data_IF_074560390165
#
_entry.id   IF_074560390165
#
_cell.length_a   1.000
_cell.length_b   1.000
_cell.length_c   1.000
_cell.angle_alpha   90.00
_cell.angle_beta   90.00
_cell.angle_gamma   90.00
#
_symmetry.space_group_name_H-M   'P 1'
#
loop_
_entity.id
_entity.type
_entity.pdbx_description
1 polymer ?
#
# COMPACT_ATOMS: atom_id res chain seq x y z
N UNK A 1 29.92 -13.45 -1.65
CA UNK A 1 28.27 -13.64 -2.15
C UNK A 1 27.59 -12.06 -2.57
N UNK A 2 27.70 -12.14 -3.54
CA UNK A 2 27.29 -10.73 -4.18
C UNK A 2 25.66 -11.32 -3.38
N UNK A 3 24.92 -10.39 -2.84
CA UNK A 3 23.30 -10.27 -2.58
C UNK A 3 23.03 -9.34 -4.13
N UNK A 4 22.37 -10.17 -4.78
CA UNK A 4 21.42 -10.10 -5.91
C UNK A 4 20.25 -9.02 -5.45
N UNK A 5 20.68 -7.15 -6.01
CA UNK A 5 19.92 -6.35 -6.03
C UNK A 5 18.33 -6.32 -6.18
N UNK A 6 17.55 -6.66 -5.06
CA UNK A 6 16.23 -7.16 -5.80
C UNK A 6 15.29 -6.03 -5.47
N UNK A 7 14.42 -5.55 -6.28
CA UNK A 7 13.12 -4.64 -6.21
C UNK A 7 11.90 -5.32 -5.10
N UNK A 8 11.95 -4.44 -3.95
CA UNK A 8 10.68 -4.99 -2.99
C UNK A 8 9.73 -3.49 -3.22
N UNK A 9 8.67 -4.16 -2.95
CA UNK A 9 7.29 -3.51 -2.63
C UNK A 9 7.00 -3.81 -1.18
N UNK A 10 6.75 -2.55 -0.44
CA UNK A 10 6.42 -2.42 1.10
C UNK A 10 5.06 -1.90 0.55
N UNK A 11 4.05 -2.66 1.57
CA UNK A 11 3.09 -1.58 1.95
C UNK A 11 2.72 -1.52 3.61
N UNK A 12 2.38 -0.12 3.94
CA UNK A 12 2.30 -0.11 5.25
C UNK A 12 1.05 0.56 5.25
N UNK A 13 0.01 -0.27 6.41
CA UNK A 13 -1.38 0.05 6.39
C UNK A 13 -1.84 1.60 7.73
N UNK A 14 -2.82 2.14 7.40
CA UNK A 14 -3.32 3.28 8.28
C UNK A 14 -2.40 3.28 9.84
N UNK A 15 -2.79 2.14 10.57
CA UNK A 15 -2.04 1.59 11.96
C UNK A 15 -0.68 1.49 11.55
N UNK A 16 -0.30 1.64 10.61
CA UNK A 16 1.33 1.19 11.38
C UNK A 16 2.08 2.63 10.75
N UNK A 17 0.97 3.37 10.45
CA UNK A 17 1.36 5.26 10.46
C UNK A 17 0.60 6.06 10.60
N UNK A 18 -0.22 5.57 12.01
CA UNK A 18 -1.13 6.11 12.73
C UNK A 18 -0.72 7.64 13.74
N UNK A 19 0.41 7.80 13.73
CA UNK A 19 1.30 8.76 14.80
C UNK A 19 3.01 9.07 14.15
N UNK A 20 3.85 10.06 14.51
CA UNK A 20 4.98 10.33 14.36
C UNK A 20 5.93 9.19 15.01
N UNK A 21 5.80 8.58 16.04
CA UNK A 21 6.25 7.39 16.14
C UNK A 21 6.74 6.03 15.24
N UNK A 22 5.15 6.19 15.03
CA UNK A 22 4.61 4.60 13.82
C UNK A 22 5.66 4.93 12.53
N UNK A 23 5.20 6.47 12.31
CA UNK A 23 6.02 6.64 11.22
C UNK A 23 7.27 6.56 11.13
N UNK A 24 7.81 6.85 12.25
CA UNK A 24 9.57 6.86 12.54
C UNK A 24 10.18 4.57 12.28
N UNK A 25 9.18 4.61 13.05
CA UNK A 25 9.74 2.92 13.27
C UNK A 25 9.27 2.46 11.49
N UNK A 26 8.17 2.94 10.54
CA UNK A 26 7.80 1.99 9.47
C UNK A 26 9.11 3.04 8.69
N UNK A 27 9.84 3.99 8.74
CA UNK A 27 11.06 4.37 7.76
C UNK A 27 12.00 3.88 8.35
N UNK A 28 12.31 3.42 9.69
CA UNK A 28 13.40 2.41 10.08
C UNK A 28 13.25 0.93 9.25
N UNK A 29 12.23 0.74 9.00
CA UNK A 29 11.95 -0.68 8.41
C UNK A 29 12.38 -0.39 6.65
N UNK A 30 12.37 0.02 5.99
CA UNK A 30 12.47 0.84 4.87
C UNK A 30 13.65 1.27 4.76
N UNK A 31 14.03 2.14 5.81
CA UNK A 31 15.82 2.64 5.36
C UNK A 31 16.51 1.11 5.56
N UNK A 32 16.72 -0.23 6.61
CA UNK A 32 16.97 -1.47 7.07
C UNK A 32 17.00 -2.22 5.32
N UNK A 33 15.64 -2.19 4.78
CA UNK A 33 15.86 -2.72 3.38
C UNK A 33 16.45 -2.51 2.63
N UNK A 34 16.48 -0.92 2.26
CA UNK A 34 17.04 -0.41 1.41
C UNK A 34 18.81 -0.69 1.69
N UNK A 35 19.32 -0.48 2.78
CA UNK A 35 20.68 -0.62 3.24
C UNK A 35 21.09 -1.80 3.06
N UNK A 36 19.80 -3.00 3.25
CA UNK A 36 20.77 -4.35 2.41
C UNK A 36 20.94 -4.35 1.06
N UNK A 37 20.64 -3.36 -0.15
CA UNK A 37 21.18 -3.34 -0.74
C UNK A 37 19.90 -3.47 -2.12
N UNK A 38 18.87 -3.35 -1.45
CA UNK A 38 17.52 -3.48 -2.53
C UNK A 38 17.10 -2.14 -3.00
N UNK A 39 16.14 -2.13 -3.67
CA UNK A 39 15.51 -1.02 -4.38
C UNK A 39 14.33 -1.41 -3.40
N UNK A 40 13.22 -0.08 -3.27
CA UNK A 40 12.36 -0.24 -2.22
C UNK A 40 11.39 1.05 -3.01
N UNK A 41 9.59 0.29 -3.48
CA UNK A 41 8.94 1.53 -3.13
C UNK A 41 8.05 1.01 -2.21
N UNK A 42 7.51 1.75 -1.45
CA UNK A 42 7.02 2.03 -0.42
C UNK A 42 5.79 2.17 -0.77
N UNK A 43 4.62 1.64 -0.26
CA UNK A 43 2.78 2.56 -0.60
C UNK A 43 2.64 2.20 0.76
N UNK A 44 1.51 3.50 1.36
CA UNK A 44 1.21 3.51 2.08
C UNK A 44 -0.34 4.35 2.51
N UNK A 45 -0.92 4.22 3.44
CA UNK A 45 -2.38 4.39 3.04
C UNK A 45 -2.57 5.58 4.03
N UNK A 46 -4.14 6.12 3.90
CA UNK A 46 -3.85 6.84 5.07
C UNK A 46 -3.64 7.25 6.79
N UNK A 47 -3.29 7.61 7.66
CA UNK A 47 -2.95 7.61 9.21
C UNK A 47 -4.26 7.23 9.65
N UNK A 48 -4.45 5.90 10.30
CA UNK A 48 -5.49 5.82 11.44
C UNK A 48 -6.43 5.66 11.09
N UNK A 49 -7.94 6.67 11.55
CA UNK A 49 -9.08 7.34 11.36
C UNK A 49 -9.16 8.27 10.08
N UNK A 50 -8.24 9.15 9.62
CA UNK A 50 -8.08 9.89 8.61
C UNK A 50 -9.34 9.62 7.31
N UNK A 51 -9.16 8.58 6.90
CA UNK A 51 -10.50 8.34 5.84
C UNK A 51 -11.52 9.03 6.21
N UNK A 52 -12.01 8.39 7.37
CA UNK A 52 -13.27 8.32 7.87
C UNK A 52 -13.52 9.73 8.06
N UNK A 53 -12.95 10.43 9.56
CA UNK A 53 -12.71 11.64 9.55
C UNK A 53 -13.43 12.24 8.01
N UNK A 54 -12.58 12.51 7.20
CA UNK A 54 -12.94 13.40 5.98
C UNK A 54 -14.39 12.81 5.56
N UNK A 55 -14.25 11.81 5.42
CA UNK A 55 -15.91 11.53 5.39
C UNK A 55 -16.96 11.76 5.92
N UNK A 56 -16.69 12.37 6.86
CA UNK A 56 -17.74 12.90 8.53
C UNK A 56 -17.74 14.16 8.07
N UNK A 57 -16.37 14.95 7.63
CA UNK A 57 -16.57 16.45 7.31
C UNK A 57 -17.23 16.85 5.76
N UNK A 58 -17.24 15.54 5.41
CA UNK A 58 -17.88 15.92 3.74
C UNK A 58 -19.37 15.56 4.43
N UNK A 59 -19.45 14.82 4.77
CA UNK A 59 -20.98 14.66 5.00
C UNK A 59 -22.20 15.94 6.29
N UNK A 60 -21.14 16.36 6.83
CA UNK A 60 -21.56 17.96 7.71
C UNK A 60 -21.54 18.60 6.53
N UNK A 61 -21.33 19.10 5.61
CA UNK A 61 -21.08 20.08 4.78
C UNK A 61 -22.40 19.70 3.82
N UNK A 62 -22.00 18.35 3.22
CA UNK A 62 -23.11 18.11 2.26
C UNK A 62 -23.46 16.91 2.11
N UNK A 63 -24.07 15.99 2.82
CA UNK A 63 -24.70 14.51 2.60
C UNK A 63 -25.05 13.66 1.38
N UNK A 64 -25.10 14.90 0.24
CA UNK A 64 -24.85 14.10 -0.94
C UNK A 64 -24.02 14.87 -2.33
N UNK A 65 -22.60 14.94 -1.21
CA UNK A 65 -21.56 15.19 -2.42
C UNK A 65 -21.58 14.17 -3.20
N UNK A 66 -20.91 14.88 -4.76
CA UNK A 66 -21.07 13.48 -5.50
C UNK A 66 -19.20 12.77 -5.26
N UNK A 67 -19.48 11.19 -5.81
CA UNK A 67 -18.30 10.61 -5.75
C UNK A 67 -17.38 11.01 -6.42
N UNK A 68 -17.07 12.12 -6.97
CA UNK A 68 -16.10 12.57 -7.78
C UNK A 68 -15.18 13.66 -6.75
N UNK A 69 -16.19 14.52 -6.05
CA UNK A 69 -15.60 15.46 -5.00
C UNK A 69 -15.13 14.37 -3.40
N UNK A 70 -15.87 13.85 -3.22
CA UNK A 70 -15.23 12.47 -2.23
C UNK A 70 -14.00 12.17 -2.40
N UNK A 71 -13.78 11.66 -3.92
CA UNK A 71 -12.74 11.01 -4.00
C UNK A 71 -11.18 12.20 -4.10
N UNK A 72 -11.61 13.52 -4.27
CA UNK A 72 -10.84 15.02 -4.95
C UNK A 72 -10.53 14.81 -3.07
N UNK A 73 -11.21 14.76 -1.85
CA UNK A 73 -10.91 14.87 -0.73
C UNK A 73 -10.19 13.67 -0.11
N UNK A 74 -10.85 12.25 0.10
CA UNK A 74 -9.89 11.26 0.76
C UNK A 74 -8.68 11.15 0.54
N UNK A 75 -8.50 11.22 -0.68
CA UNK A 75 -6.87 11.02 -1.44
C UNK A 75 -5.76 12.03 -0.63
N UNK A 76 -6.32 13.39 -0.30
CA UNK A 76 -5.70 14.11 0.87
C UNK A 76 -5.18 12.86 1.64
N UNK A 77 -5.21 12.31 2.72
CA UNK A 77 -4.71 11.72 3.68
C UNK A 77 -3.24 10.54 3.10
N UNK A 78 -3.58 9.76 2.27
CA UNK A 78 -2.78 9.45 1.61
C UNK A 78 -1.57 9.71 1.22
N UNK A 79 -1.99 11.39 0.79
CA UNK A 79 -1.08 12.32 0.57
C UNK A 79 0.09 13.01 1.90
N UNK A 80 -0.58 13.03 2.84
CA UNK A 80 -0.48 13.38 4.07
C UNK A 80 0.59 12.29 4.81
N UNK A 81 0.29 11.05 4.58
CA UNK A 81 1.12 9.83 5.16
C UNK A 81 2.45 9.91 4.24
N UNK A 82 2.41 9.41 2.97
CA UNK A 82 3.40 9.59 1.87
C UNK A 82 4.67 11.13 2.03
N UNK A 83 3.92 12.43 2.46
CA UNK A 83 4.85 12.87 2.75
C UNK A 83 5.48 13.19 3.84
N UNK A 84 4.80 12.96 5.17
CA UNK A 84 5.53 12.44 6.58
C UNK A 84 6.40 11.37 6.60
N UNK A 85 6.58 10.43 5.71
CA UNK A 85 6.90 9.20 5.58
C UNK A 85 8.30 9.27 5.04
N UNK A 86 8.79 9.84 3.58
CA UNK A 86 9.04 10.83 3.43
C UNK A 86 10.38 11.98 3.50
N UNK A 87 9.87 12.55 4.75
CA UNK A 87 10.61 13.47 5.51
C UNK A 87 11.29 12.58 6.66
N UNK A 88 10.63 12.01 7.35
CA UNK A 88 11.27 10.64 8.29
C UNK A 88 12.51 10.16 7.51
N UNK A 89 12.40 9.49 6.11
CA UNK A 89 13.55 9.10 5.52
C UNK A 89 14.50 9.94 5.07
N UNK A 90 14.53 11.21 4.90
CA UNK A 90 14.92 12.43 4.58
C UNK A 90 15.93 12.51 6.18
N UNK A 91 15.69 12.88 6.84
CA UNK A 91 15.93 13.23 8.57
C UNK A 91 16.53 12.04 8.62
N UNK A 92 16.76 10.61 8.05
CA UNK A 92 17.76 9.39 8.22
C UNK A 92 18.60 9.57 7.40
N UNK A 93 18.74 10.36 6.36
CA UNK A 93 19.68 10.65 5.27
C UNK A 93 19.58 9.46 3.99
N UNK A 94 18.25 9.38 3.91
CA UNK A 94 18.16 8.27 3.16
C UNK A 94 17.81 9.06 1.39
N UNK A 95 18.22 8.66 0.73
CA UNK A 95 17.62 9.57 -1.07
C UNK A 95 15.94 9.37 -1.02
N UNK A 96 15.16 9.81 -1.15
CA UNK A 96 13.64 9.29 -0.65
C UNK A 96 12.94 10.62 -1.62
N UNK A 97 11.77 9.90 -2.31
CA UNK A 97 10.95 10.85 -2.93
C UNK A 97 9.46 9.99 -2.94
N UNK A 98 8.52 11.01 -2.90
CA UNK A 98 6.94 10.68 -2.30
C UNK A 98 6.53 10.84 -3.77
N UNK A 99 5.73 10.60 -4.23
CA UNK A 99 4.41 10.30 -5.16
C UNK A 99 3.09 10.44 -4.81
N UNK A 100 2.31 10.97 -5.65
CA UNK A 100 1.05 10.48 -5.49
C UNK A 100 0.20 9.65 -6.29
N UNK A 101 -0.86 8.51 -6.61
CA UNK A 101 -0.95 8.01 -7.75
C UNK A 101 -1.00 8.45 -9.09
N UNK A 102 -1.16 9.70 -9.63
CA UNK A 102 -1.07 10.01 -10.85
C UNK A 102 0.43 10.48 -11.22
N UNK A 103 1.13 10.99 -10.19
CA UNK A 103 2.59 11.11 -10.48
C UNK A 103 3.41 10.05 -10.62
N UNK A 104 2.56 8.61 -10.07
CA UNK A 104 3.76 7.48 -10.43
C UNK A 104 2.84 6.86 -11.28
N UNK A 105 1.98 7.58 -12.45
CA UNK A 105 1.89 6.88 -13.21
C UNK A 105 0.41 6.12 -13.27
N UNK A 106 -0.89 5.56 -12.16
CA UNK A 106 -1.48 4.93 -11.85
C UNK A 106 -3.03 5.39 -13.32
N UNK A 107 -3.31 4.78 -13.72
CA UNK A 107 -4.14 4.95 -14.74
C UNK A 107 -5.82 4.21 -14.53
N UNK A 108 -6.59 4.94 -14.42
CA UNK A 108 -7.71 4.34 -13.75
C UNK A 108 -9.10 4.26 -14.67
N UNK A 109 -10.53 3.83 -14.73
CA UNK A 109 -11.37 3.93 -15.14
C UNK A 109 -12.20 5.34 -14.19
N UNK A 110 -13.16 5.52 -15.20
CA UNK A 110 -14.28 6.33 -14.20
C UNK A 110 -14.82 5.93 -13.42
N UNK A 111 -15.34 5.31 -12.61
CA UNK A 111 -16.15 4.66 -11.76
C UNK A 111 -15.24 5.69 -10.09
N UNK A 112 -15.51 6.53 -9.97
CA UNK A 112 -15.72 7.52 -8.56
C UNK A 112 -16.06 6.19 -7.26
N UNK A 113 -15.41 6.30 -6.15
CA UNK A 113 -15.54 5.64 -4.85
C UNK A 113 -14.55 4.30 -5.26
N UNK A 114 -14.48 3.24 -6.56
CA UNK A 114 -14.48 2.17 -6.64
C UNK A 114 -13.60 2.03 -8.11
N UNK A 115 -12.83 2.82 -8.49
CA UNK A 115 -12.17 3.05 -9.52
C UNK A 115 -11.64 1.27 -10.09
N UNK A 116 -11.08 0.87 -11.10
CA UNK A 116 -10.07 -0.29 -11.66
C UNK A 116 -8.98 0.24 -12.34
N UNK A 117 -7.69 -0.23 -11.87
CA UNK A 117 -6.81 -0.03 -12.62
C UNK A 117 -6.71 -0.13 -13.70
N UNK A 118 -6.40 0.62 -14.86
CA UNK A 118 -6.29 0.29 -16.37
C UNK A 118 -4.99 -0.19 -16.82
N UNK A 119 -4.28 0.36 -16.38
CA UNK A 119 -2.34 0.55 -16.39
C UNK A 119 -1.62 1.25 -15.37
N UNK A 120 -0.65 0.95 -15.22
CA UNK A 120 0.44 1.68 -14.61
C UNK A 120 1.38 1.78 -15.95
N UNK A 121 1.82 3.49 -15.90
CA UNK A 121 3.15 4.06 -16.66
C UNK A 121 4.13 4.13 -15.98
N UNK A 122 4.65 2.94 -15.95
CA UNK A 122 6.26 2.85 -15.15
C UNK A 122 7.41 3.84 -15.16
N UNK A 123 7.35 4.82 -15.99
CA UNK A 123 8.38 5.01 -16.51
C UNK A 123 9.13 6.46 -15.56
N UNK A 124 8.16 6.93 -14.44
CA UNK A 124 8.59 7.79 -13.42
C UNK A 124 9.00 6.69 -12.23
N UNK A 125 8.23 5.78 -11.55
CA UNK A 125 8.76 5.03 -11.08
C UNK A 125 10.13 4.42 -11.53
N UNK A 126 10.48 3.70 -12.39
CA UNK A 126 11.89 3.25 -13.11
C UNK A 126 12.94 4.37 -12.97
N UNK A 127 12.48 5.30 -13.49
CA UNK A 127 13.30 6.66 -13.07
C UNK A 127 13.85 7.20 -11.74
N UNK A 128 12.87 7.27 -10.53
CA UNK A 128 13.09 7.26 -9.45
C UNK A 128 14.25 6.29 -8.76
N UNK A 129 14.35 5.00 -9.35
CA UNK A 129 14.93 3.97 -8.60
C UNK A 129 16.25 3.65 -9.25
N UNK A 130 15.67 4.06 -11.01
CA UNK A 130 17.54 3.46 -11.55
C UNK A 130 18.49 5.47 -10.80
N UNK A 131 17.57 6.15 -9.96
CA UNK A 131 18.78 7.02 -9.09
C UNK A 131 19.10 6.69 -7.99
N UNK A 132 18.53 5.65 -7.49
CA UNK A 132 18.98 4.80 -6.39
C UNK A 132 17.55 5.46 -5.65
N UNK A 133 16.71 6.26 -5.29
CA UNK A 133 16.19 6.78 -4.44
C UNK A 133 14.79 5.46 -4.07
N UNK A 134 14.17 6.14 -2.61
CA UNK A 134 13.20 5.02 -2.27
C UNK A 134 11.81 5.61 -2.27
N UNK A 135 10.95 5.09 -3.50
CA UNK A 135 9.76 5.63 -3.45
C UNK A 135 9.04 5.77 -2.75
N UNK A 136 8.02 6.38 -1.58
CA UNK A 136 7.12 6.43 -1.25
C UNK A 136 5.76 6.62 -1.92
N UNK A 137 4.92 5.98 -2.27
CA UNK A 137 3.89 5.97 -3.21
C UNK A 137 2.57 6.63 -2.32
N UNK A 138 2.06 7.32 -2.04
CA UNK A 138 0.26 7.30 -1.90
C UNK A 138 -0.21 6.77 -2.25
N UNK A 139 -0.64 5.50 -1.97
CA UNK A 139 -1.75 4.20 -2.18
C UNK A 139 -3.39 4.30 -2.52
N UNK A 140 -4.42 3.65 -2.68
CA UNK A 140 -5.50 3.92 -2.48
C UNK A 140 -5.75 5.17 -4.24
N UNK A 141 -5.43 5.46 -4.89
CA UNK A 141 -5.78 6.80 -5.97
C UNK A 141 -4.97 6.26 -7.26
N UNK A 142 -5.52 6.90 -8.21
CA UNK A 142 -4.94 7.01 -9.45
C UNK A 142 -5.87 7.98 -10.33
N UNK A 143 -5.21 8.22 -11.58
CA UNK A 143 -6.10 9.43 -12.24
C UNK A 143 -7.27 8.57 -13.72
N UNK A 144 -8.53 8.94 -14.00
CA UNK A 144 -8.91 8.58 -15.18
C UNK A 144 -8.53 9.84 -16.42
N UNK A 145 -9.16 8.99 -17.41
CA UNK A 145 -9.22 10.14 -18.74
C UNK A 145 -9.56 11.55 -18.84
N UNK A 146 -10.06 11.86 -17.73
CA UNK A 146 -10.52 13.34 -17.34
C UNK A 146 -9.39 14.15 -16.38
N UNK A 147 -8.13 13.12 -16.33
CA UNK A 147 -7.08 13.40 -15.23
C UNK A 147 -8.10 14.18 -13.78
N UNK A 148 -9.28 13.32 -13.47
CA UNK A 148 -9.44 13.32 -12.26
C UNK A 148 -9.26 12.13 -11.30
N UNK A 149 -9.14 12.59 -10.14
CA UNK A 149 -8.40 11.99 -8.87
C UNK A 149 -9.75 10.55 -9.08
N UNK A 150 -9.43 9.12 -9.12
CA UNK A 150 -9.91 8.61 -8.45
C UNK A 150 -9.56 7.57 -6.90
N UNK A 151 -10.38 7.12 -6.27
CA UNK A 151 -10.01 5.81 -5.52
C UNK A 151 -10.32 4.89 -5.99
N UNK A 152 -9.46 3.81 -5.32
CA UNK A 152 -9.36 2.25 -5.58
C UNK A 152 -11.09 1.58 -5.03
N UNK A 153 -11.22 2.23 -3.77
CA UNK A 153 -12.29 1.71 -3.04
C UNK A 153 -11.44 0.97 -1.63
N UNK A 154 -12.17 0.02 -0.98
CA UNK A 154 -11.53 -0.61 0.04
C UNK A 154 -10.38 -1.75 -0.11
N UNK A 155 -8.94 -2.06 0.25
CA UNK A 155 -8.19 -2.93 0.36
C UNK A 155 -7.13 -1.81 -1.18
N UNK A 156 -7.50 -0.39 -1.31
CA UNK A 156 -7.09 0.10 -2.69
C UNK A 156 -5.38 0.33 -2.14
N UNK A 157 -4.89 0.63 -1.34
CA UNK A 157 -3.31 0.41 -0.88
C UNK A 157 -2.86 -0.66 -1.33
N UNK A 158 -3.14 -2.04 -0.75
CA UNK A 158 -3.01 -3.36 -1.23
C UNK A 158 -3.12 -3.85 -2.65
N UNK A 159 -4.04 -3.16 -3.35
CA UNK A 159 -4.30 -3.44 -4.44
C UNK A 159 -3.21 -2.20 -5.48
N UNK A 160 -2.69 -1.30 -4.83
CA UNK A 160 -2.14 -0.32 -5.45
C UNK A 160 -0.57 -0.93 -5.36
N UNK A 161 -0.14 -2.01 -4.07
CA UNK A 161 1.22 -2.12 -3.94
C UNK A 161 1.72 -3.53 -4.89
N UNK A 162 0.32 -4.42 -4.67
CA UNK A 162 0.32 -5.70 -6.10
C UNK A 162 0.58 -5.44 -7.83
N UNK A 163 -0.42 -4.00 -7.86
CA UNK A 163 -0.10 -3.33 -9.17
C UNK A 163 1.20 -2.60 -9.59
N UNK A 164 1.75 -2.44 -8.40
CA UNK A 164 3.27 -1.55 -8.76
C UNK A 164 4.02 -2.73 -9.11
N UNK A 165 4.37 -3.89 -8.74
CA UNK A 165 4.77 -4.89 -8.15
C UNK A 165 4.79 -5.97 -9.21
N UNK A 166 3.42 -6.06 -9.75
CA UNK A 166 3.12 -6.49 -11.67
C UNK A 166 4.19 -5.42 -12.98
N UNK A 167 3.44 -4.52 -12.27
CA UNK A 167 4.04 -3.06 -13.49
C UNK A 167 5.52 -3.63 -13.53
N UNK A 168 6.39 -3.48 -12.32
CA UNK A 168 8.05 -3.51 -11.93
C UNK A 168 8.79 -4.61 -12.24
N UNK A 169 7.90 -5.43 -11.79
CA UNK A 169 8.14 -7.45 -11.82
C UNK A 169 8.90 -7.33 -10.41
N UNK A 170 8.33 -6.98 -9.65
CA UNK A 170 8.77 -6.83 -7.92
C UNK A 170 9.65 -8.59 -7.94
N UNK A 171 10.19 -8.64 -6.84
CA UNK A 171 10.45 -10.19 -6.44
C UNK A 171 9.69 -10.55 -5.61
N UNK A 172 9.17 -9.14 -4.31
CA UNK A 172 8.15 -9.40 -3.07
C UNK A 172 7.31 -8.48 -2.84
N UNK A 173 6.45 -8.84 -1.94
CA UNK A 173 5.43 -7.50 -1.72
C UNK A 173 5.74 -7.83 -0.26
N UNK A 174 5.75 -6.91 0.86
CA UNK A 174 5.50 -6.71 2.19
C UNK A 174 4.59 -6.34 2.23
N UNK A 175 3.37 -7.20 3.44
CA UNK A 175 2.17 -5.87 4.06
C UNK A 175 2.30 -5.93 5.53
N UNK A 176 1.94 -5.07 6.42
CA UNK A 176 1.76 -5.42 7.51
C UNK A 176 1.06 -5.42 8.52
N UNK A 177 0.69 -6.83 8.71
CA UNK A 177 -0.29 -7.69 9.18
C UNK A 177 0.27 -8.76 9.92
N UNK A 178 0.02 -8.88 11.01
CA UNK A 178 0.54 -10.30 12.04
C UNK A 178 0.89 -11.19 11.48
N UNK A 179 0.02 -11.72 10.67
CA UNK A 179 0.24 -12.60 9.82
C UNK A 179 -1.14 -13.33 9.31
N UNK A 180 -1.00 -14.10 8.24
CA UNK A 180 -2.19 -15.44 7.81
C UNK A 180 -2.63 -16.63 8.84
N UNK A 181 -3.40 -16.66 9.88
CA UNK A 181 -4.02 -17.54 10.60
C UNK A 181 -4.90 -18.70 10.11
N UNK A 182 -5.06 -19.77 10.94
CA UNK A 182 -5.97 -20.79 10.54
C UNK A 182 -7.41 -20.08 11.17
N UNK A 183 -7.68 -18.92 11.53
CA UNK A 183 -8.56 -18.29 12.06
C UNK A 183 -8.11 -17.00 12.85
N UNK A 184 -9.24 -16.43 13.22
CA UNK A 184 -9.35 -14.90 13.94
C UNK A 184 -8.76 -15.19 15.24
N UNK A 185 -7.68 -14.72 15.51
CA UNK A 185 -6.52 -15.57 16.90
C UNK A 185 -7.35 -14.91 18.01
N UNK A 186 -7.64 -13.59 17.80
CA UNK A 186 -8.60 -12.99 18.98
C UNK A 186 -9.92 -13.58 19.67
N UNK A 187 -10.27 -14.59 18.56
CA UNK A 187 -11.43 -15.16 18.70
C UNK A 187 -11.39 -16.84 19.19
N UNK A 188 -10.48 -17.27 18.42
CA UNK A 188 -10.00 -18.81 18.34
C UNK A 188 -8.36 -18.75 18.68
N UNK A 189 -8.26 -19.40 20.24
CA UNK A 189 -7.10 -19.32 20.83
C UNK A 189 -6.04 -20.10 20.66
N UNK A 190 -6.38 -20.90 19.60
CA UNK A 190 -5.96 -22.28 19.54
C UNK A 190 -5.53 -22.19 18.06
N UNK A 191 -5.63 -21.21 17.29
CA UNK A 191 -5.78 -20.18 15.70
C UNK A 191 -3.76 -20.18 15.74
N UNK A 192 -3.60 -21.22 14.65
CA UNK A 192 -1.74 -21.22 14.13
C UNK A 192 -1.93 -20.20 12.51
N UNK A 193 -0.78 -19.71 13.16
CA UNK A 193 -0.16 -18.78 12.05
C UNK A 193 -0.04 -19.96 11.13
N UNK A 194 -0.04 -19.45 9.61
CA UNK A 194 0.63 -20.11 8.49
C UNK A 194 1.66 -19.74 8.19
N UNK A 195 2.96 -20.68 7.45
CA UNK A 195 3.74 -20.21 6.78
C UNK A 195 3.72 -19.59 5.55
N UNK A 196 2.69 -20.70 5.00
CA UNK A 196 2.80 -20.29 3.65
C UNK A 196 1.04 -20.87 3.48
N UNK A 197 0.81 -20.41 2.05
CA UNK A 197 -0.85 -20.20 2.14
C UNK A 197 -1.13 -20.33 0.22
N UNK A 198 -1.94 -20.58 -0.16
CA UNK A 198 -1.72 -20.76 -1.99
C UNK A 198 -3.10 -19.61 -1.96
N UNK A 199 -2.81 -18.74 -3.20
CA UNK A 199 -3.41 -17.66 -3.39
C UNK A 199 -5.02 -18.06 -3.27
N UNK A 200 -5.79 -19.26 -3.86
CA UNK A 200 -6.85 -20.12 -3.59
C UNK A 200 -7.50 -20.20 -2.22
N UNK A 201 -6.81 -21.13 -1.53
CA UNK A 201 -6.75 -21.04 -0.12
C UNK A 201 -6.88 -19.51 0.73
N UNK A 202 -5.96 -18.58 -0.17
CA UNK A 202 -6.14 -16.81 0.85
C UNK A 202 -7.39 -16.42 0.53
N UNK A 203 -8.15 -16.58 -0.29
CA UNK A 203 -8.83 -15.65 -2.01
C UNK A 203 -10.27 -16.65 -0.82
N UNK A 204 -10.08 -17.88 -0.63
CA UNK A 204 -11.36 -18.51 0.31
C UNK A 204 -11.62 -17.72 1.65
N UNK A 205 -10.68 -17.63 2.44
CA UNK A 205 -10.09 -17.24 3.91
C UNK A 205 -10.77 -15.62 3.78
N UNK A 206 -10.34 -14.85 2.79
CA UNK A 206 -11.10 -13.58 2.88
C UNK A 206 -12.28 -13.40 2.65
N UNK A 207 -12.45 -14.21 1.91
CA UNK A 207 -14.21 -14.07 1.04
C UNK A 207 -14.65 -14.90 2.39
N UNK A 208 -14.53 -15.31 3.33
CA UNK A 208 -15.15 -16.46 4.39
C UNK A 208 -14.82 -15.05 5.90
N UNK A 209 -14.49 -14.09 5.76
CA UNK A 209 -13.77 -12.92 6.27
C UNK A 209 -12.80 -12.80 7.23
N UNK A 210 -11.62 -13.26 6.93
CA UNK A 210 -10.20 -12.90 7.04
C UNK A 210 -9.87 -11.93 6.92
N UNK A 211 -9.71 -10.53 7.45
CA UNK A 211 -9.17 -8.98 6.76
C UNK A 211 -7.69 -8.96 6.85
N UNK A 212 -7.15 -9.75 6.47
CA UNK A 212 -5.71 -10.03 6.43
C UNK A 212 -4.99 -9.31 5.35
N UNK A 213 -5.66 -9.63 3.80
CA UNK A 213 -5.75 -9.02 2.59
C UNK A 213 -6.98 -8.86 2.05
N UNK A 214 -7.62 -7.84 0.99
CA UNK A 214 -8.25 -7.51 0.40
C UNK A 214 -8.99 -8.54 -1.00
N UNK A 215 -9.32 -9.29 -0.97
CA UNK A 215 -9.85 -9.85 -2.77
C UNK A 215 -9.58 -9.90 -3.67
N UNK A 216 -9.55 -8.50 -3.84
CA UNK A 216 -8.87 -8.11 -4.97
C UNK A 216 -7.18 -7.88 -5.42
N UNK A 217 -6.56 -7.78 -4.40
CA UNK A 217 -5.24 -7.82 -3.97
C UNK A 217 -4.62 -8.91 -4.90
N UNK A 218 -5.53 -9.96 -3.98
CA UNK A 218 -5.01 -11.66 -3.68
C UNK A 218 -5.09 -11.97 -5.59
N UNK A 219 -6.45 -11.84 -6.15
CA UNK A 219 -7.12 -12.45 -7.21
C UNK A 219 -5.40 -11.39 -8.55
N UNK A 220 -5.33 -10.63 -8.16
CA UNK A 220 -4.45 -9.55 -8.71
C UNK A 220 -3.29 -10.09 -8.42
N UNK A 221 -2.56 -10.50 -7.21
CA UNK A 221 -1.46 -11.47 -7.41
C UNK A 221 -1.76 -13.00 -8.17
N UNK A 222 -2.20 -13.19 -7.74
CA UNK A 222 -2.18 -14.86 -8.34
C UNK A 222 -2.34 -14.42 -10.30
N UNK A 223 -3.10 -13.56 -10.28
CA UNK A 223 -2.96 -13.67 -12.12
C UNK A 223 -1.54 -13.14 -12.60
N UNK A 224 -0.61 -12.28 -11.95
CA UNK A 224 1.03 -11.71 -12.08
C UNK A 224 1.41 -12.26 -11.98
N UNK A 225 1.30 -13.63 -10.68
CA UNK A 225 1.72 -14.45 -10.21
C UNK A 225 3.71 -13.66 -9.02
N UNK A 226 2.52 -12.34 -8.63
CA UNK A 226 3.58 -11.99 -7.56
C UNK A 226 3.21 -12.45 -6.16
N UNK A 227 4.48 -13.03 -5.36
CA UNK A 227 4.78 -13.26 -4.64
C UNK A 227 4.43 -12.06 -3.44
N UNK A 228 3.29 -12.61 -1.97
CA UNK A 228 3.20 -12.21 -0.76
C UNK A 228 3.67 -12.25 0.40
N UNK A 229 4.36 -11.50 0.50
CA UNK A 229 4.65 -11.92 2.33
C UNK A 229 3.95 -10.81 3.38
N UNK A 230 3.71 -11.53 4.53
CA UNK A 230 3.02 -10.94 5.24
C UNK A 230 3.73 -10.72 6.57
N UNK A 231 4.27 -9.62 6.75
CA UNK A 231 5.12 -9.42 8.19
C UNK A 231 4.56 -8.27 8.66
N UNK A 232 4.75 -8.50 10.37
CA UNK A 232 4.23 -7.25 11.60
C UNK A 232 5.34 -5.99 11.18
N UNK A 233 4.67 -5.55 10.92
CA UNK A 233 5.68 -4.05 11.30
C UNK A 233 5.63 -3.39 12.43
N UNK A 234 5.05 -4.07 13.68
CA UNK A 234 5.23 -3.98 15.67
C UNK A 234 5.84 -4.54 15.65
N UNK A 235 6.70 -5.95 15.18
CA UNK A 235 7.31 -6.65 15.76
C UNK A 235 8.72 -6.59 14.88
N UNK A 236 9.86 -6.26 15.39
CA UNK A 236 10.98 -6.81 14.48
C UNK A 236 11.55 -8.46 15.00
N UNK A 237 10.98 -8.98 13.89
CA UNK A 237 11.22 -10.60 13.76
C UNK A 237 12.89 -10.64 13.35
N UNK A 238 13.35 -11.10 14.13
CA UNK A 238 14.71 -11.51 13.93
C UNK A 238 15.28 -12.03 12.80
#
# INVERSE_FOLDING_TARGET
>A
LETEEMLIVQKFGGSSVANADRVRNVASIVADTYKAGNDVVVVVSAQGDTTDDLLEKANEINPHASKRELDMLVTAGEQISASLLAMALEGMGMPVVSLLGWQMGMKTNSNYGNARIKKIESERLEAELNRKNIVVVAGFQGINKYDDITTLGRGGSDTTAVAIAAALKACHIYTDVDGVYTADPRIVKNAKKLDEITYDEMLELATLGAQVLHNRSVEMAKKYNVNLEVRSSLERVE
#
